data_IF_965920658172
#
_entry.id   IF_965920658172
#
_cell.length_a   1.000
_cell.length_b   1.000
_cell.length_c   1.000
_cell.angle_alpha   90.00
_cell.angle_beta   90.00
_cell.angle_gamma   90.00
#
_symmetry.space_group_name_H-M   'P 1'
#
loop_
_entity.id
_entity.type
_entity.pdbx_description
1 polymer ?
#
# COMPACT_ATOMS: atom_id res chain seq x y z
N UNK A 1 -11.54 -18.40 12.38
CA UNK A 1 -10.16 -17.78 12.33
C UNK A 1 -9.81 -16.89 11.50
N UNK A 2 -9.50 -15.33 11.87
CA UNK A 2 -9.83 -14.39 10.86
C UNK A 2 -8.45 -14.58 9.91
N UNK A 3 -8.95 -14.00 8.49
CA UNK A 3 -7.94 -14.34 7.17
C UNK A 3 -7.49 -12.63 7.34
N UNK A 4 -6.59 -12.42 8.07
CA UNK A 4 -5.46 -11.14 7.64
C UNK A 4 -4.15 -11.44 7.71
N UNK A 5 -3.97 -10.92 6.59
CA UNK A 5 -2.25 -10.54 5.94
C UNK A 5 -1.40 -9.79 6.90
N UNK A 6 -0.32 -11.11 6.82
CA UNK A 6 0.71 -10.86 7.79
C UNK A 6 0.71 -9.35 8.11
N UNK A 7 1.42 -8.80 9.27
CA UNK A 7 1.28 -7.09 9.52
C UNK A 7 2.91 -7.00 9.64
N UNK A 8 3.41 -6.58 9.14
CA UNK A 8 4.93 -5.55 9.33
C UNK A 8 4.89 -4.57 9.81
N UNK A 9 6.05 -4.21 10.95
CA UNK A 9 6.25 -3.33 11.60
C UNK A 9 7.64 -2.36 11.37
N UNK A 10 7.53 -0.95 11.75
CA UNK A 10 9.39 -0.15 11.84
C UNK A 10 9.82 -1.25 11.87
N UNK A 11 9.77 -2.19 13.68
CA UNK A 11 10.85 -3.03 13.79
C UNK A 11 11.54 -4.01 13.02
N UNK A 12 10.55 -4.78 12.17
CA UNK A 12 10.21 -5.60 10.79
C UNK A 12 11.64 -4.85 10.01
N UNK A 13 11.38 -3.69 9.66
CA UNK A 13 12.24 -2.84 8.48
C UNK A 13 13.56 -2.87 9.38
N UNK A 14 13.17 -2.10 10.30
CA UNK A 14 14.92 -1.92 10.74
C UNK A 14 15.60 -3.38 11.35
N UNK A 15 15.06 -4.28 11.40
CA UNK A 15 15.86 -5.63 11.02
C UNK A 15 16.41 -6.19 9.99
N UNK A 16 15.67 -5.71 8.39
CA UNK A 16 15.70 -6.04 7.19
C UNK A 16 17.14 -4.84 6.78
N UNK A 17 17.23 -3.71 7.39
CA UNK A 17 18.17 -2.57 7.31
C UNK A 17 19.71 -3.17 7.86
N UNK A 18 19.72 -3.56 9.32
CA UNK A 18 20.43 -4.10 10.24
C UNK A 18 20.96 -5.25 9.65
N UNK A 19 20.18 -6.05 8.91
CA UNK A 19 20.55 -7.39 8.07
C UNK A 19 21.24 -7.04 6.39
N UNK A 20 21.28 -6.02 5.98
CA UNK A 20 21.79 -5.39 4.66
C UNK A 20 23.36 -4.68 4.78
N UNK A 21 22.73 -3.89 6.34
CA UNK A 21 24.48 -3.60 6.41
C UNK A 21 25.12 -3.86 7.16
N UNK A 22 25.26 -5.34 7.56
CA UNK A 22 25.86 -5.91 8.64
C UNK A 22 26.02 -5.35 10.02
N UNK A 23 25.10 -4.45 10.52
CA UNK A 23 25.24 -3.90 11.78
C UNK A 23 23.81 -4.23 12.89
N UNK A 24 24.10 -4.44 14.05
CA UNK A 24 22.91 -4.07 15.58
C UNK A 24 21.98 -3.55 14.68
N UNK A 25 20.75 -3.96 15.33
CA UNK A 25 19.79 -3.74 15.07
C UNK A 25 19.28 -2.17 15.93
N UNK A 26 20.02 -2.30 17.26
CA UNK A 26 19.99 -1.39 17.82
C UNK A 26 20.61 0.37 17.30
N UNK A 27 21.40 -0.07 16.37
CA UNK A 27 22.68 0.92 15.76
C UNK A 27 21.26 1.09 14.46
N UNK A 28 20.68 0.31 13.72
CA UNK A 28 19.69 0.39 12.81
C UNK A 28 18.60 1.23 13.07
N UNK A 29 17.83 0.80 14.18
CA UNK A 29 16.78 1.66 14.46
C UNK A 29 16.62 2.60 14.49
N UNK A 30 17.14 3.74 14.99
CA UNK A 30 17.41 5.21 14.93
C UNK A 30 17.51 5.55 13.29
N UNK A 31 18.18 4.79 12.75
CA UNK A 31 18.45 5.23 11.01
C UNK A 31 17.21 4.71 10.51
N UNK A 32 16.27 4.02 10.41
CA UNK A 32 15.01 3.98 10.27
C UNK A 32 13.82 4.66 10.87
N UNK A 33 14.08 5.28 11.50
CA UNK A 33 13.32 6.13 12.47
C UNK A 33 13.42 7.38 11.74
N UNK A 34 14.24 7.96 11.69
CA UNK A 34 14.93 9.37 11.13
C UNK A 34 14.35 9.42 9.52
N UNK A 35 14.69 8.25 8.81
CA UNK A 35 13.96 8.55 7.94
C UNK A 35 12.98 8.68 7.54
N UNK A 36 11.69 7.69 8.00
CA UNK A 36 10.72 7.74 8.32
C UNK A 36 9.76 8.97 9.12
N UNK A 37 10.28 9.36 10.08
CA UNK A 37 9.98 10.97 10.55
C UNK A 37 10.31 11.85 9.46
N UNK A 38 11.58 12.21 8.34
CA UNK A 38 11.98 12.86 7.34
C UNK A 38 10.69 13.14 6.51
N UNK A 39 10.63 11.56 5.95
CA UNK A 39 9.99 11.20 4.60
C UNK A 39 8.36 11.90 5.37
N UNK A 40 8.08 11.83 6.29
CA UNK A 40 6.24 12.10 7.30
C UNK A 40 6.58 13.64 7.03
N UNK A 41 7.71 14.41 7.82
CA UNK A 41 7.77 15.73 7.31
C UNK A 41 7.58 16.58 6.32
N UNK A 42 8.44 16.15 5.21
CA UNK A 42 8.88 16.57 4.12
C UNK A 42 7.10 16.45 3.36
N UNK A 43 6.37 15.70 3.86
CA UNK A 43 5.02 15.61 3.18
C UNK A 43 3.89 16.33 4.06
N UNK A 44 4.16 16.84 5.19
CA UNK A 44 3.27 17.68 5.96
C UNK A 44 3.59 18.82 5.32
N UNK A 45 4.81 19.52 5.37
CA UNK A 45 5.24 20.18 4.59
C UNK A 45 5.34 21.29 3.15
N UNK A 46 4.31 20.01 2.88
CA UNK A 46 3.94 20.40 1.35
C UNK A 46 2.99 21.45 1.10
N UNK A 47 3.49 22.59 0.01
CA UNK A 47 2.43 23.57 0.17
C UNK A 47 2.20 23.99 -1.34
N UNK A 48 0.65 23.84 -2.01
CA UNK A 48 -0.36 22.43 -1.64
C UNK A 48 0.42 21.33 -2.33
N UNK A 49 1.44 21.64 -2.98
CA UNK A 49 1.46 20.06 -3.37
C UNK A 49 2.86 19.70 -3.28
N UNK A 50 3.14 18.53 -3.41
CA UNK A 50 5.03 18.37 -3.43
C UNK A 50 5.00 16.83 -4.08
N UNK A 51 6.34 16.29 -4.94
CA UNK A 51 6.59 15.21 -5.00
C UNK A 51 8.23 14.97 -4.61
N UNK A 52 7.90 13.82 -3.56
CA UNK A 52 9.28 13.41 -3.08
C UNK A 52 9.70 12.00 -3.46
N UNK A 53 10.76 11.87 -4.66
CA UNK A 53 11.30 10.97 -5.71
C UNK A 53 12.29 9.84 -4.80
N UNK A 54 12.22 9.06 -4.60
CA UNK A 54 12.98 8.13 -3.98
C UNK A 54 13.44 6.88 -4.94
N UNK A 55 14.90 7.05 -6.32
CA UNK A 55 14.90 6.24 -6.86
C UNK A 55 14.79 4.71 -7.01
N UNK A 56 14.26 3.68 -7.44
CA UNK A 56 14.18 2.52 -7.71
C UNK A 56 13.04 1.96 -6.18
N UNK A 57 12.69 2.74 -5.68
CA UNK A 57 11.61 2.69 -4.80
C UNK A 57 9.94 2.91 -5.06
N UNK A 58 10.08 4.30 -5.40
CA UNK A 58 9.34 4.78 -5.58
C UNK A 58 8.88 6.35 -5.60
N UNK A 59 7.45 6.77 -5.76
CA UNK A 59 7.29 8.07 -5.33
C UNK A 59 5.86 8.31 -4.41
N UNK A 60 6.58 9.71 -3.48
CA UNK A 60 5.46 10.43 -2.56
C UNK A 60 4.87 11.55 -3.10
N UNK A 61 3.68 11.56 -3.40
CA UNK A 61 2.88 12.43 -3.89
C UNK A 61 1.88 13.40 -3.28
N UNK A 62 2.19 14.60 -2.97
CA UNK A 62 0.71 15.17 -1.98
C UNK A 62 -0.24 16.60 -3.20
N UNK A 63 -1.27 15.46 -3.14
CA UNK A 63 -1.98 16.36 -4.07
C UNK A 63 -3.55 16.94 -3.64
N UNK A 64 -3.86 17.84 -3.95
CA UNK A 64 -5.01 18.46 -4.12
C UNK A 64 -6.36 17.38 -4.49
N UNK A 65 -7.45 17.43 -3.76
CA UNK A 65 -8.57 16.53 -3.99
C UNK A 65 -9.74 17.54 -3.97
N UNK A 66 -10.79 17.26 -4.58
CA UNK A 66 -11.99 17.91 -5.35
C UNK A 66 -12.81 17.82 -3.55
N UNK A 67 -13.73 18.55 -3.48
CA UNK A 67 -14.82 18.56 -3.09
C UNK A 67 -15.45 17.26 -3.20
N UNK A 68 -16.61 16.27 -2.52
CA UNK A 68 -17.48 15.53 -2.60
C UNK A 68 -18.59 15.68 -2.31
N UNK A 69 -19.46 15.91 -3.38
CA UNK A 69 -20.90 16.32 -2.52
C UNK A 69 -21.83 15.25 -1.70
N UNK A 70 -21.16 14.02 -1.91
CA UNK A 70 -22.16 13.12 -1.56
C UNK A 70 -21.17 11.87 -0.82
N UNK A 71 -20.80 12.44 0.24
CA UNK A 71 -20.26 10.97 1.42
C UNK A 71 -21.73 10.81 2.07
N UNK A 72 -21.78 9.72 2.67
CA UNK A 72 -22.80 9.10 3.42
C UNK A 72 -22.27 9.03 4.52
N UNK A 73 -22.43 9.42 5.93
CA UNK A 73 -22.21 8.85 7.08
C UNK A 73 -22.54 7.20 7.30
N UNK A 74 -21.12 6.44 7.53
CA UNK A 74 -22.09 5.02 7.46
C UNK A 74 -23.05 4.69 8.83
N UNK A 75 -23.47 5.21 9.33
CA UNK A 75 -23.75 5.31 11.26
C UNK A 75 -25.50 5.54 10.60
N UNK A 76 -25.11 6.09 10.05
CA UNK A 76 -26.82 7.53 10.07
C UNK A 76 -27.29 7.75 8.58
N UNK A 77 -26.49 7.59 7.52
CA UNK A 77 -26.31 7.31 6.07
C UNK A 77 -27.29 8.58 5.79
N UNK A 78 -26.60 9.94 6.36
CA UNK A 78 -27.02 11.24 6.53
C UNK A 78 -25.79 11.68 4.99
N UNK A 79 -26.42 12.65 4.53
CA UNK A 79 -25.52 13.53 3.58
C UNK A 79 -24.18 14.19 4.06
N UNK A 80 -22.99 13.38 4.44
CA UNK A 80 -21.78 14.52 4.65
C UNK A 80 -21.23 15.34 3.65
N UNK A 81 -21.14 16.95 3.59
CA UNK A 81 -20.23 17.24 3.04
C UNK A 81 -18.73 16.94 3.30
N UNK A 82 -17.69 16.64 2.17
CA UNK A 82 -16.43 16.97 2.38
C UNK A 82 -15.93 17.78 1.33
N UNK A 83 -15.13 18.93 1.93
CA UNK A 83 -14.24 19.93 1.63
C UNK A 83 -13.28 19.50 0.73
N UNK A 84 -12.63 19.90 -0.52
CA UNK A 84 -11.68 20.31 -0.74
C UNK A 84 -10.31 19.94 0.07
N UNK A 85 -9.30 19.45 0.18
CA UNK A 85 -8.31 18.92 1.07
C UNK A 85 -6.96 18.50 0.23
N UNK A 86 -5.84 18.34 0.67
CA UNK A 86 -4.62 17.82 0.30
C UNK A 86 -4.47 16.15 0.39
N UNK A 87 -4.25 15.40 -0.18
CA UNK A 87 -3.78 13.66 0.00
C UNK A 87 -2.66 13.60 -0.61
N UNK A 88 -2.15 12.45 0.31
CA UNK A 88 -0.76 11.39 0.12
C UNK A 88 -1.50 10.53 -0.94
N UNK A 89 -0.51 10.06 -1.74
CA UNK A 89 -0.12 8.73 -2.61
C UNK A 89 0.93 8.38 -3.10
N UNK A 90 1.37 7.34 -2.81
CA UNK A 90 2.37 6.29 -2.73
C UNK A 90 2.68 5.81 -4.35
N UNK A 91 3.49 5.81 -5.25
CA UNK A 91 3.64 5.28 -6.78
C UNK A 91 4.58 4.31 -6.57
N UNK A 92 4.56 2.90 -6.38
CA UNK A 92 6.00 1.79 -6.38
C UNK A 92 6.46 2.35 -7.58
N UNK A 93 7.91 2.03 -7.18
CA UNK A 93 9.34 2.00 -8.64
C UNK A 93 8.88 0.75 -9.84
N UNK A 94 9.54 1.01 -10.63
CA UNK A 94 9.06 0.14 -11.71
C UNK A 94 9.55 -1.29 -11.17
N UNK A 95 10.56 -1.81 -10.35
CA UNK A 95 11.19 -2.91 -9.50
C UNK A 95 9.88 -3.30 -9.15
N UNK A 96 9.54 -2.99 -8.26
CA UNK A 96 8.15 -3.39 -7.02
C UNK A 96 6.91 -3.80 -8.39
N UNK A 97 6.81 -2.83 -9.24
CA UNK A 97 5.44 -2.95 -9.55
C UNK A 97 5.23 -4.07 -11.01
N UNK A 98 6.60 -4.96 -11.56
CA UNK A 98 6.89 -5.55 -12.16
C UNK A 98 7.10 -6.79 -11.71
N UNK A 99 7.13 -7.11 -10.48
CA UNK A 99 7.34 -8.29 -9.83
C UNK A 99 5.87 -8.57 -9.08
N UNK A 100 5.01 -7.50 -8.44
CA UNK A 100 3.74 -7.30 -7.95
C UNK A 100 2.74 -7.64 -9.23
N UNK A 101 3.11 -7.66 -11.22
CA UNK A 101 2.12 -7.75 -12.00
C UNK A 101 2.08 -9.52 -12.12
N UNK A 102 3.21 -9.92 -11.62
CA UNK A 102 3.43 -11.94 -12.23
C UNK A 102 1.72 -12.04 -11.69
N UNK A 103 1.28 -12.51 -12.81
CA UNK A 103 0.05 -13.39 -12.16
C UNK A 103 0.21 -14.22 -11.81
N UNK A 104 -0.69 -14.72 -10.42
CA UNK A 104 -1.08 -15.50 -9.24
C UNK A 104 -0.82 -17.28 -9.44
N UNK A 105 -1.76 -17.26 -10.44
CA UNK A 105 -1.21 -18.61 -11.47
C UNK A 105 0.08 -18.80 -12.04
N UNK A 106 1.22 -17.99 -12.15
CA UNK A 106 2.49 -18.54 -12.47
C UNK A 106 3.03 -18.40 -11.01
N UNK A 107 2.51 -18.10 -10.00
CA UNK A 107 3.48 -18.21 -9.10
C UNK A 107 2.81 -19.29 -7.95
N UNK A 108 1.70 -20.21 -8.56
CA UNK A 108 1.09 -21.20 -7.59
C UNK A 108 0.23 -20.62 -6.25
N UNK A 109 -0.66 -19.35 -6.63
CA UNK A 109 -1.23 -18.99 -5.65
C UNK A 109 -2.61 -19.10 -5.94
N UNK A 110 -3.85 -18.99 -4.71
CA UNK A 110 -5.08 -19.47 -4.92
C UNK A 110 -5.49 -18.00 -5.98
N UNK A 111 -6.23 -18.29 -6.78
CA UNK A 111 -6.77 -17.55 -7.84
C UNK A 111 -8.21 -17.06 -7.26
N UNK A 112 -8.34 -15.56 -7.20
CA UNK A 112 -9.98 -15.31 -6.33
C UNK A 112 -11.09 -15.33 -6.67
N UNK A 113 -11.95 -15.84 -6.70
CA UNK A 113 -13.45 -16.26 -7.09
C UNK A 113 -13.60 -15.12 -8.01
N UNK A 114 -14.06 -15.49 -8.90
CA UNK A 114 -15.12 -14.55 -10.08
C UNK A 114 -13.73 -13.92 -10.91
N UNK A 115 -12.62 -13.98 -10.48
CA UNK A 115 -11.20 -13.88 -11.71
C UNK A 115 -11.71 -14.76 -12.76
N UNK A 116 -11.48 -13.77 -14.25
CA UNK A 116 -11.55 -14.02 -15.48
C UNK A 116 -10.79 -15.36 -16.00
N UNK A 117 -9.51 -15.82 -14.91
CA UNK A 117 -8.80 -16.46 -15.26
C UNK A 117 -8.97 -17.81 -13.86
N UNK A 118 -9.82 -17.91 -13.54
CA UNK A 118 -10.25 -18.84 -12.09
C UNK A 118 -10.11 -19.67 -13.11
N UNK A 119 -10.11 -21.34 -12.81
CA UNK A 119 -10.12 -22.42 -13.58
C UNK A 119 -11.75 -22.16 -13.73
N UNK A 120 -12.83 -22.23 -14.63
CA UNK A 120 -14.40 -22.35 -15.10
C UNK A 120 -14.66 -23.73 -13.80
N UNK A 121 -15.29 -23.30 -12.79
CA UNK A 121 -15.63 -24.38 -11.89
C UNK A 121 -16.25 -25.63 -12.58
N UNK A 122 -15.70 -26.47 -12.45
CA UNK A 122 -16.05 -28.42 -13.34
C UNK A 122 -17.68 -28.12 -13.14
N UNK A 123 -18.07 -28.12 -14.15
CA UNK A 123 -19.33 -28.67 -14.17
C UNK A 123 -19.08 -29.71 -14.49
N UNK A 124 -19.58 -30.34 -13.07
CA UNK A 124 -20.13 -31.59 -12.46
C UNK A 124 -21.66 -31.39 -12.85
N UNK A 125 -21.85 -31.68 -14.28
CA UNK A 125 -23.26 -31.82 -14.44
C UNK A 125 -23.31 -33.70 -14.52
N UNK A 126 -23.57 -34.15 -13.93
CA UNK A 126 -23.92 -35.63 -13.96
C UNK A 126 -24.69 -36.27 -12.42
N UNK A 127 -25.96 -36.86 -12.20
CA UNK A 127 -27.05 -37.16 -13.37
C UNK A 127 -27.83 -37.94 -12.46
N UNK A 128 -29.29 -37.93 -12.70
CA UNK A 128 -30.69 -38.90 -12.00
C UNK A 128 -30.62 -38.61 -10.36
#
# INVERSE_FOLDING_TARGET
MSDRPETLTKKDVARKVAQLMDEPIYKSEPWVSAVLTALGDLLIEADPERRVELRDFGVFEVKKTKAKPKARNPKTNEPVFIPSRRKTHFRPGKRIQEVLKTPLRELDYDIPEGSADAPDGSSTNHSS
#
